data_IF_462868390005
#
_entry.id   IF_462868390005
#
_cell.length_a   1.000
_cell.length_b   1.000
_cell.length_c   1.000
_cell.angle_alpha   90.00
_cell.angle_beta   90.00
_cell.angle_gamma   90.00
#
_symmetry.space_group_name_H-M   'P 1'
#
loop_
_entity.id
_entity.type
_entity.pdbx_description
1 polymer ?
#
# COMPACT_ATOMS: atom_id res chain seq x y z
N UNK A 1 -29.51 46.56 -52.51
CA UNK A 1 -29.33 47.16 -50.96
C UNK A 1 -29.96 45.99 -50.42
N UNK A 2 -29.45 46.04 -48.87
CA UNK A 2 -29.42 45.21 -48.01
C UNK A 2 -30.16 43.61 -48.16
N UNK A 3 -29.08 42.85 -48.44
CA UNK A 3 -28.30 41.82 -47.34
C UNK A 3 -28.86 41.34 -45.31
N UNK A 4 -28.28 40.32 -45.08
CA UNK A 4 -28.48 39.67 -44.24
C UNK A 4 -30.09 39.46 -43.21
N UNK A 5 -30.66 37.63 -43.49
CA UNK A 5 -31.65 37.68 -42.83
C UNK A 5 -30.98 35.88 -42.40
N UNK A 6 -29.92 35.48 -42.13
CA UNK A 6 -29.17 34.52 -41.93
C UNK A 6 -28.49 34.43 -41.45
N UNK A 7 -28.61 34.68 -39.77
CA UNK A 7 -27.56 34.41 -38.37
C UNK A 7 -27.57 34.84 -37.21
N UNK A 8 -28.88 33.81 -36.59
CA UNK A 8 -29.40 34.16 -35.59
C UNK A 8 -29.63 33.02 -34.48
N UNK A 9 -29.25 31.46 -35.25
CA UNK A 9 -29.27 30.28 -34.42
C UNK A 9 -28.34 29.44 -34.45
N UNK A 10 -27.39 30.10 -33.70
CA UNK A 10 -25.98 29.34 -33.33
C UNK A 10 -24.63 30.33 -32.36
N UNK A 11 -25.82 30.39 -31.05
CA UNK A 11 -24.83 31.19 -30.06
C UNK A 11 -25.44 30.15 -28.93
N UNK A 12 -25.93 29.35 -28.47
CA UNK A 12 -26.43 28.49 -27.37
C UNK A 12 -25.66 27.88 -27.03
N UNK A 13 -24.11 27.47 -27.31
CA UNK A 13 -23.72 25.98 -26.75
C UNK A 13 -22.57 26.69 -26.40
N UNK A 14 -22.05 27.90 -25.68
CA UNK A 14 -20.70 28.09 -24.94
C UNK A 14 -21.02 28.53 -23.89
N UNK A 15 -21.72 28.19 -23.00
CA UNK A 15 -21.82 28.26 -21.53
C UNK A 15 -22.08 26.91 -20.78
N UNK A 16 -21.18 25.80 -21.38
CA UNK A 16 -20.90 24.62 -20.56
C UNK A 16 -19.59 25.22 -20.26
N UNK A 17 -19.78 26.42 -18.96
CA UNK A 17 -18.43 26.79 -17.89
C UNK A 17 -17.66 25.15 -17.78
N UNK A 18 -16.51 25.24 -18.77
CA UNK A 18 -15.44 24.16 -17.89
C UNK A 18 -15.33 24.70 -16.61
N UNK A 19 -15.57 24.03 -15.72
CA UNK A 19 -14.87 23.32 -14.41
C UNK A 19 -13.97 22.44 -15.07
N UNK A 20 -12.55 23.10 -15.21
CA UNK A 20 -11.44 22.83 -15.43
C UNK A 20 -11.56 22.11 -13.59
N UNK A 21 -11.64 21.06 -13.62
CA UNK A 21 -11.31 19.54 -12.50
C UNK A 21 -9.85 19.51 -12.63
N UNK A 22 -9.72 20.31 -12.61
CA UNK A 22 -7.69 20.39 -11.60
C UNK A 22 -7.93 19.89 -10.50
N UNK A 23 -7.98 18.67 -10.56
CA UNK A 23 -7.49 17.72 -9.53
C UNK A 23 -7.19 18.43 -7.59
N UNK A 24 -8.32 19.59 -7.61
CA UNK A 24 -8.54 20.48 -6.20
C UNK A 24 -8.76 19.34 -5.02
N UNK A 25 -8.40 19.27 -4.10
CA UNK A 25 -7.65 18.45 -3.24
C UNK A 25 -9.00 17.01 -3.33
N UNK A 26 -8.85 15.88 -3.56
CA UNK A 26 -9.57 14.59 -3.71
C UNK A 26 -10.06 13.69 -3.03
N UNK A 27 -8.98 13.85 -1.60
CA UNK A 27 -9.51 12.46 -0.54
C UNK A 27 -9.32 13.29 0.44
N UNK A 28 -10.43 13.63 1.06
CA UNK A 28 -11.10 13.97 2.18
C UNK A 28 -11.00 13.25 3.15
N UNK A 29 -9.62 13.43 4.42
CA UNK A 29 -9.61 12.83 5.47
C UNK A 29 -10.35 13.04 7.13
N UNK A 30 -11.11 12.71 7.70
CA UNK A 30 -11.48 12.72 9.03
C UNK A 30 -11.03 11.35 9.91
N UNK A 31 -10.89 12.28 11.27
CA UNK A 31 -11.08 11.11 12.35
C UNK A 31 -11.06 11.62 13.56
N UNK A 32 -10.42 11.07 14.61
CA UNK A 32 -10.81 11.11 15.99
C UNK A 32 -9.91 10.14 16.89
N UNK A 33 -8.87 11.03 17.91
CA UNK A 33 -8.33 9.93 18.65
C UNK A 33 -8.61 9.96 20.11
N UNK A 34 -9.10 9.41 20.58
CA UNK A 34 -10.01 9.48 21.89
C UNK A 34 -8.98 9.53 22.96
N UNK A 35 -8.60 11.04 23.53
CA UNK A 35 -7.79 11.03 24.66
C UNK A 35 -6.51 11.25 24.44
N UNK A 36 -6.60 12.28 23.24
CA UNK A 36 -5.48 12.74 22.74
C UNK A 36 -5.90 14.60 23.08
N UNK A 37 -4.94 15.35 23.78
CA UNK A 37 -5.24 16.60 24.35
C UNK A 37 -4.54 17.73 23.30
N UNK A 38 -3.20 17.13 23.26
CA UNK A 38 -2.36 17.63 22.33
C UNK A 38 -0.88 17.00 21.86
N UNK A 39 -0.71 17.60 20.37
CA UNK A 39 0.12 16.69 19.43
C UNK A 39 0.15 16.98 18.22
N UNK A 40 0.91 16.15 17.48
CA UNK A 40 0.84 16.72 15.83
C UNK A 40 0.78 15.05 14.99
N UNK A 41 -0.48 15.49 14.41
CA UNK A 41 -0.49 14.13 13.23
C UNK A 41 0.56 14.74 11.66
N UNK A 42 0.92 13.72 11.56
CA UNK A 42 1.66 14.16 10.28
C UNK A 42 1.06 12.79 9.46
N UNK A 43 0.77 13.16 8.01
CA UNK A 43 0.14 12.26 6.96
C UNK A 43 1.57 12.06 6.49
N UNK A 44 1.93 11.17 5.58
CA UNK A 44 3.45 10.43 5.14
C UNK A 44 3.05 9.76 4.59
N UNK A 45 3.94 9.79 3.18
CA UNK A 45 4.10 8.66 2.38
C UNK A 45 5.66 7.60 1.73
N UNK A 46 5.83 7.06 1.11
CA UNK A 46 6.94 6.68 1.27
C UNK A 46 7.81 7.24 0.09
N UNK A 47 8.85 8.03 -0.17
CA UNK A 47 9.26 8.23 -1.14
C UNK A 47 11.04 7.89 -1.06
N UNK A 48 10.81 6.67 -2.22
CA UNK A 48 11.85 5.71 -2.24
C UNK A 48 12.38 5.00 -1.23
N UNK A 49 12.81 4.94 -0.23
CA UNK A 49 12.56 4.43 1.48
C UNK A 49 12.67 4.94 2.44
N UNK A 50 12.48 6.36 2.30
CA UNK A 50 11.94 7.02 3.43
C UNK A 50 10.59 7.56 3.71
N UNK A 51 10.25 7.97 4.80
CA UNK A 51 8.70 8.10 5.16
C UNK A 51 9.07 9.96 5.14
N UNK A 52 7.80 10.64 3.84
CA UNK A 52 7.80 11.57 4.15
C UNK A 52 6.78 12.29 4.57
N UNK A 53 6.84 13.54 5.25
CA UNK A 53 5.37 13.85 5.51
C UNK A 53 5.10 14.63 4.40
N UNK A 54 3.97 14.61 3.98
CA UNK A 54 3.26 15.57 3.10
C UNK A 54 2.43 16.57 3.95
N UNK A 55 1.83 16.53 4.63
CA UNK A 55 0.63 17.04 5.31
C UNK A 55 1.15 16.73 7.10
N UNK A 56 0.72 18.23 7.83
CA UNK A 56 0.70 17.97 9.16
C UNK A 56 -0.67 18.40 9.93
N UNK A 57 -0.82 17.98 11.07
CA UNK A 57 -2.06 18.12 11.91
C UNK A 57 -2.21 18.97 13.19
N UNK A 58 -2.05 19.98 13.51
CA UNK A 58 -1.66 20.40 15.11
C UNK A 58 -3.33 19.81 15.53
N UNK A 59 -2.96 19.21 17.01
CA UNK A 59 -4.12 18.76 17.54
C UNK A 59 -3.83 19.84 19.03
N UNK A 60 -4.54 20.60 19.39
CA UNK A 60 -4.77 21.46 20.46
C UNK A 60 -6.38 21.47 21.06
N UNK A 61 -6.40 20.31 22.27
CA UNK A 61 -8.03 20.68 23.11
C UNK A 61 -9.01 19.77 22.01
N UNK A 62 -9.25 19.46 21.16
CA UNK A 62 -9.79 18.55 20.19
C UNK A 62 -8.89 17.49 19.79
N UNK A 63 -9.39 16.85 19.65
CA UNK A 63 -8.80 14.90 19.17
C UNK A 63 -9.45 14.67 17.35
N UNK A 64 -10.78 15.06 17.28
CA UNK A 64 -11.05 15.46 16.07
C UNK A 64 -10.10 15.81 15.38
N UNK A 65 -9.63 15.62 14.03
CA UNK A 65 -9.34 15.84 12.69
C UNK A 65 -9.76 15.93 11.60
N UNK A 66 -9.51 16.62 10.43
CA UNK A 66 -9.63 16.91 9.11
C UNK A 66 -8.70 17.37 8.50
N UNK A 67 -8.67 16.77 7.12
CA UNK A 67 -7.80 17.53 5.95
C UNK A 67 -7.68 16.25 4.59
N UNK A 68 -7.92 17.63 4.00
CA UNK A 68 -8.08 17.65 2.16
C UNK A 68 -6.80 17.17 1.75
N UNK A 69 -6.41 16.03 0.91
CA UNK A 69 -5.09 15.61 0.59
C UNK A 69 -5.42 15.68 -1.11
N UNK A 70 -4.57 16.51 -2.00
CA UNK A 70 -4.55 15.79 -3.55
C UNK A 70 -3.74 14.48 -3.22
N UNK A 71 -4.68 13.18 -4.03
CA UNK A 71 -4.18 12.17 -4.13
C UNK A 71 -3.89 11.86 -5.94
N UNK A 72 -2.65 11.87 -6.65
CA UNK A 72 -2.84 11.42 -7.80
C UNK A 72 -3.13 10.16 -8.22
N UNK A 73 -2.89 8.85 -7.21
CA UNK A 73 -3.21 7.42 -7.53
C UNK A 73 -3.46 6.81 -5.79
N UNK A 74 -4.87 5.96 -5.52
CA UNK A 74 -4.78 5.23 -4.66
C UNK A 74 -3.54 4.66 -4.05
N UNK A 75 -3.05 4.79 -2.88
CA UNK A 75 -1.86 4.39 -2.26
C UNK A 75 -1.95 4.44 -0.52
N UNK A 76 -1.03 3.61 -0.63
CA UNK A 76 -0.66 3.24 0.86
C UNK A 76 -0.08 4.82 1.65
N UNK A 77 -0.94 5.08 2.57
CA UNK A 77 -0.43 6.37 3.49
C UNK A 77 -0.45 6.33 5.03
N UNK A 78 0.64 6.88 5.49
CA UNK A 78 0.89 6.54 6.93
C UNK A 78 0.42 7.92 7.62
N UNK A 79 -0.53 7.52 8.73
CA UNK A 79 -0.58 8.64 9.60
C UNK A 79 0.28 8.43 11.18
N UNK A 80 1.05 9.30 11.45
CA UNK A 80 2.40 9.55 12.43
C UNK A 80 1.53 10.11 13.32
N UNK A 81 1.64 9.80 14.30
CA UNK A 81 1.29 10.76 15.96
C UNK A 81 2.70 11.35 16.73
N UNK A 82 2.93 12.34 16.51
CA UNK A 82 4.01 13.29 17.59
C UNK A 82 3.11 13.25 18.44
N UNK A 83 3.74 12.81 19.57
CA UNK A 83 3.28 13.20 21.34
C UNK A 83 4.57 13.89 21.98
N UNK A 84 5.65 14.66 21.53
CA UNK A 84 6.63 15.17 22.02
C UNK A 84 7.36 14.41 22.97
N UNK A 85 7.19 12.97 22.78
CA UNK A 85 7.63 12.09 23.58
C UNK A 85 8.90 10.90 22.63
N UNK A 86 9.64 10.36 22.79
CA UNK A 86 10.88 9.35 21.88
C UNK A 86 9.76 9.09 20.64
N UNK A 87 10.16 8.69 19.61
CA UNK A 87 9.67 7.75 18.51
C UNK A 87 9.53 6.68 19.19
N UNK A 88 8.32 6.22 19.27
CA UNK A 88 8.28 4.90 19.90
C UNK A 88 7.70 4.38 17.97
N UNK A 89 8.06 2.88 17.88
CA UNK A 89 7.67 2.15 16.57
C UNK A 89 5.81 2.45 16.56
N UNK A 90 5.17 2.79 17.46
CA UNK A 90 3.93 2.35 17.66
C UNK A 90 2.82 3.41 17.21
N UNK A 91 3.25 4.46 16.84
CA UNK A 91 3.36 5.64 16.26
C UNK A 91 2.67 5.63 15.11
N UNK A 92 2.45 4.65 14.11
CA UNK A 92 2.29 5.09 12.72
C UNK A 92 0.72 3.72 12.23
N UNK A 93 -0.14 4.37 12.07
CA UNK A 93 -1.77 3.80 11.42
C UNK A 93 -1.28 3.55 9.71
N UNK A 94 -1.20 2.72 9.46
CA UNK A 94 -1.06 2.58 7.99
C UNK A 94 -2.80 2.46 7.07
N UNK A 95 -2.75 2.69 6.68
CA UNK A 95 -4.07 3.18 5.15
C UNK A 95 -4.13 3.50 4.09
N UNK A 96 -4.60 2.48 3.15
CA UNK A 96 -4.89 2.29 1.93
C UNK A 96 -6.17 3.80 1.61
N UNK A 97 -5.35 4.97 1.15
CA UNK A 97 -5.65 6.25 0.53
C UNK A 97 -6.42 6.01 -0.80
N UNK A 98 -7.33 6.62 -1.14
CA UNK A 98 -8.36 6.60 -2.12
C UNK A 98 -9.34 7.90 -2.35
N UNK A 99 -9.31 8.49 -3.26
CA UNK A 99 -10.38 9.74 -3.41
C UNK A 99 -11.19 9.32 -3.57
N UNK A 100 -12.50 10.13 -1.98
CA UNK A 100 -13.61 10.05 -1.36
C UNK A 100 -13.40 10.67 0.20
N UNK A 101 -14.00 10.43 0.78
CA UNK A 101 -14.18 10.17 2.41
C UNK A 101 -13.82 9.31 3.07
N UNK A 102 -12.19 9.26 3.86
CA UNK A 102 -11.64 8.12 4.80
C UNK A 102 -12.41 8.87 6.03
N UNK A 103 -12.28 8.37 7.11
CA UNK A 103 -12.83 8.28 8.17
C UNK A 103 -11.77 7.47 9.37
N UNK A 104 -11.08 7.74 9.98
CA UNK A 104 -9.73 7.32 10.97
C UNK A 104 -10.33 7.01 12.25
N UNK A 105 -10.77 6.45 12.90
CA UNK A 105 -10.68 6.30 14.47
C UNK A 105 -10.10 5.79 15.56
N UNK A 106 -9.44 5.93 16.13
CA UNK A 106 -8.33 5.25 17.66
C UNK A 106 -8.15 5.35 18.94
N UNK A 107 -7.79 5.29 19.61
CA UNK A 107 -7.50 5.75 20.92
C UNK A 107 -6.22 6.03 21.29
N UNK A 108 -5.85 7.02 21.90
CA UNK A 108 -4.74 7.42 22.35
C UNK A 108 -3.56 5.72 23.34
N UNK A 109 -4.19 5.40 23.59
CA UNK A 109 -3.27 4.37 24.39
C UNK A 109 -2.87 3.17 23.71
N UNK A 110 -4.08 2.78 22.86
CA UNK A 110 -4.14 1.82 21.57
C UNK A 110 -3.76 2.21 20.26
N UNK A 111 -2.93 3.56 20.04
CA UNK A 111 -3.28 3.89 18.65
C UNK A 111 -3.39 3.39 17.19
N UNK A 112 -2.36 2.15 17.31
CA UNK A 112 -2.06 1.24 15.96
C UNK A 112 -3.29 0.25 16.25
N UNK A 113 -3.44 -0.41 17.13
CA UNK A 113 -4.27 -1.72 17.08
C UNK A 113 -5.44 -1.44 17.86
N UNK A 114 -5.85 -0.06 17.86
CA UNK A 114 -7.77 0.09 17.92
C UNK A 114 -7.66 0.72 16.88
N UNK A 115 -7.19 1.07 15.97
CA UNK A 115 -7.60 1.89 14.84
C UNK A 115 -8.46 1.07 13.90
N UNK A 116 -9.63 2.02 13.43
CA UNK A 116 -10.50 1.05 12.21
C UNK A 116 -10.61 2.64 11.55
N UNK A 117 -10.29 1.62 10.49
CA UNK A 117 -10.25 2.75 9.12
C UNK A 117 -11.79 2.94 8.13
N UNK A 118 -12.64 3.58 7.84
CA UNK A 118 -13.41 3.18 6.74
C UNK A 118 -13.77 4.18 5.80
N UNK A 119 -14.49 4.09 4.55
CA UNK A 119 -14.33 4.66 3.38
C UNK A 119 -13.67 4.80 2.70
N UNK A 120 -12.28 3.70 2.17
CA UNK A 120 -11.72 2.73 1.16
C UNK A 120 -12.37 1.26 0.70
N UNK A 121 -12.27 1.00 -0.28
CA UNK A 121 -12.39 -0.22 -0.80
C UNK A 121 -11.53 -0.87 -1.10
N UNK A 122 -10.36 -0.09 -1.23
CA UNK A 122 -8.91 -0.59 -0.86
C UNK A 122 -8.19 -0.98 0.26
N UNK A 123 -8.87 -0.28 1.47
CA UNK A 123 -8.22 -0.09 2.97
C UNK A 123 -9.28 -2.03 3.32
N UNK A 124 -11.02 -1.78 2.51
CA UNK A 124 -11.36 -3.30 2.97
C UNK A 124 -10.91 -4.54 2.85
N UNK A 125 -10.01 -4.05 1.44
CA UNK A 125 -9.61 -5.93 1.05
C UNK A 125 -8.70 -5.52 1.23
N UNK A 126 -7.65 -4.68 1.85
CA UNK A 126 -6.26 -4.95 2.27
C UNK A 126 -6.40 -5.43 3.73
N UNK A 127 -7.27 -4.74 4.29
CA UNK A 127 -7.69 -5.56 5.63
C UNK A 127 -7.90 -6.95 5.78
N UNK A 128 -8.94 -7.45 4.88
CA UNK A 128 -9.27 -9.20 4.55
C UNK A 128 -8.28 -9.59 4.32
N UNK A 129 -7.53 -9.39 3.56
CA UNK A 129 -5.90 -9.85 3.33
C UNK A 129 -4.92 -10.42 4.62
N UNK A 130 -4.96 -8.82 5.27
CA UNK A 130 -4.21 -9.25 6.56
C UNK A 130 -4.99 -10.11 7.53
N UNK A 131 -6.17 -10.05 7.77
CA UNK A 131 -6.52 -11.35 8.58
C UNK A 131 -6.20 -12.42 8.52
N UNK A 132 -6.30 -13.17 7.12
CA UNK A 132 -5.50 -14.41 6.26
C UNK A 132 -4.05 -14.38 6.94
N UNK A 133 -3.36 -13.22 6.13
CA UNK A 133 -1.63 -12.85 6.32
C UNK A 133 -1.29 -13.25 7.64
N UNK A 134 -2.00 -13.05 8.98
CA UNK A 134 -1.94 -12.85 10.20
C UNK A 134 -1.50 -14.44 10.78
N UNK A 135 -2.50 -15.60 10.40
CA UNK A 135 -2.65 -16.65 10.38
C UNK A 135 -1.23 -17.37 10.00
N UNK A 136 -0.73 -16.95 8.13
CA UNK A 136 0.18 -17.62 8.10
C UNK A 136 1.45 -16.86 9.83
N UNK A 137 1.43 -15.88 9.75
CA UNK A 137 2.63 -15.28 10.57
C UNK A 137 3.06 -15.75 11.77
N UNK A 138 1.63 -15.90 12.03
CA UNK A 138 1.72 -16.67 13.92
C UNK A 138 2.08 -18.08 13.54
N UNK A 139 1.43 -18.80 12.41
CA UNK A 139 2.49 -19.95 12.27
C UNK A 139 3.94 -19.99 12.00
N UNK A 140 4.28 -19.20 11.34
CA UNK A 140 5.52 -19.16 11.48
C UNK A 140 6.23 -18.87 12.31
N UNK A 141 5.83 -18.08 12.78
CA UNK A 141 6.24 -17.49 14.77
C UNK A 141 5.99 -18.64 15.63
N UNK A 142 4.94 -19.76 15.69
CA UNK A 142 4.89 -20.72 15.89
C UNK A 142 6.26 -21.75 15.84
N UNK A 143 6.54 -21.75 14.81
CA UNK A 143 7.80 -22.86 14.17
C UNK A 143 9.33 -21.93 14.56
N UNK A 144 9.40 -20.56 14.37
CA UNK A 144 10.69 -20.11 15.25
C UNK A 144 10.91 -20.61 16.60
N UNK A 145 10.12 -20.61 17.64
CA UNK A 145 9.97 -20.89 19.05
C UNK A 145 10.70 -22.63 19.11
N UNK A 146 9.58 -23.43 18.18
CA UNK A 146 9.90 -24.73 18.14
C UNK A 146 11.43 -25.08 17.74
N UNK A 147 12.31 -24.09 16.70
CA UNK A 147 13.40 -24.59 16.10
C UNK A 147 14.26 -23.91 17.25
N UNK A 148 14.12 -23.11 18.09
CA UNK A 148 14.91 -22.51 18.90
C UNK A 148 15.29 -23.69 19.89
N UNK A 149 14.11 -24.06 20.23
CA UNK A 149 13.81 -25.39 21.45
C UNK A 149 14.70 -26.36 21.06
N UNK A 150 14.43 -26.94 19.82
CA UNK A 150 14.83 -28.08 18.80
C UNK A 150 16.48 -28.23 18.70
N UNK A 151 16.95 -26.70 18.43
CA UNK A 151 18.60 -26.40 18.21
C UNK A 151 19.66 -26.67 19.97
N UNK A 152 18.70 -25.89 21.03
CA UNK A 152 19.46 -26.47 22.41
C UNK A 152 19.20 -27.62 22.62
N UNK A 153 18.22 -28.50 22.15
CA UNK A 153 18.38 -30.04 21.74
C UNK A 153 19.22 -30.95 20.89
N UNK A 154 20.12 -29.85 20.55
CA UNK A 154 20.83 -30.79 19.17
C UNK A 154 19.75 -31.44 18.18
N UNK A 155 18.28 -31.63 18.51
CA UNK A 155 17.24 -33.19 17.63
C UNK A 155 17.30 -32.21 16.07
N UNK A 156 18.81 -32.81 15.15
CA UNK A 156 18.30 -32.25 13.64
C UNK A 156 17.16 -32.99 13.33
N UNK A 157 16.52 -34.31 13.57
CA UNK A 157 15.41 -34.63 12.91
C UNK A 157 14.08 -33.52 13.08
N UNK A 158 13.97 -33.06 14.25
CA UNK A 158 13.25 -32.16 14.77
C UNK A 158 13.47 -30.59 13.51
N UNK A 159 14.39 -29.89 13.70
CA UNK A 159 14.94 -29.06 12.92
C UNK A 159 14.73 -29.25 11.51
N UNK A 160 14.75 -30.72 10.83
CA UNK A 160 14.45 -30.83 9.25
C UNK A 160 12.79 -30.85 9.12
N UNK A 161 12.31 -31.43 10.08
CA UNK A 161 10.62 -31.59 10.25
C UNK A 161 10.16 -29.98 10.02
N UNK A 162 10.70 -28.86 10.65
CA UNK A 162 10.30 -28.04 11.28
C UNK A 162 10.33 -27.19 9.88
N UNK A 163 11.75 -27.43 9.34
CA UNK A 163 12.15 -26.28 7.74
C UNK A 163 10.95 -26.58 7.22
N UNK A 164 10.96 -28.04 6.71
CA UNK A 164 9.55 -28.34 5.83
C UNK A 164 8.60 -27.83 6.14
N UNK A 165 8.39 -27.34 7.39
CA UNK A 165 6.77 -27.13 7.45
C UNK A 165 6.75 -25.86 7.22
N UNK A 166 7.99 -24.73 7.59
CA UNK A 166 7.69 -23.57 7.51
C UNK A 166 7.86 -23.27 6.07
N UNK A 167 8.44 -23.98 4.91
CA UNK A 167 8.98 -23.64 3.55
C UNK A 167 7.30 -23.76 3.09
N UNK A 168 6.61 -25.29 3.60
CA UNK A 168 5.20 -25.08 3.51
C UNK A 168 4.08 -23.82 3.54
N UNK A 169 4.48 -23.45 4.60
CA UNK A 169 3.82 -22.40 5.41
C UNK A 169 3.93 -21.10 4.25
N UNK A 170 5.21 -20.52 3.89
CA UNK A 170 5.54 -19.48 3.09
C UNK A 170 5.14 -19.76 1.47
N UNK A 171 4.83 -20.96 1.23
CA UNK A 171 4.25 -21.57 -0.19
C UNK A 171 2.91 -21.40 -0.24
N UNK A 172 1.97 -21.75 0.95
CA UNK A 172 0.61 -21.34 1.11
C UNK A 172 0.40 -19.78 1.23
N UNK A 173 1.22 -18.46 1.69
CA UNK A 173 1.18 -17.74 2.25
C UNK A 173 1.35 -16.65 0.68
N UNK A 174 2.52 -17.47 0.13
CA UNK A 174 2.39 -16.66 -1.76
C UNK A 174 1.57 -16.94 -2.52
N UNK A 175 1.18 -18.29 -2.35
CA UNK A 175 -0.03 -18.36 -3.25
C UNK A 175 -1.15 -17.72 -2.78
N UNK A 176 -1.43 -17.48 -1.60
CA UNK A 176 -2.78 -17.06 -1.56
C UNK A 176 -2.66 -15.19 -1.74
N UNK A 177 -1.46 -14.76 -1.65
CA UNK A 177 -0.66 -13.33 -2.00
C UNK A 177 -1.29 -13.08 -3.65
N UNK A 178 -1.03 -14.59 -4.46
CA UNK A 178 -1.13 -14.72 -5.52
C UNK A 178 -2.93 -14.69 -6.22
N UNK A 179 -3.26 -15.22 -5.26
CA UNK A 179 -4.54 -15.54 -5.96
C UNK A 179 -5.20 -14.38 -5.95
N UNK A 180 -5.48 -13.59 -4.29
CA UNK A 180 -6.08 -12.29 -3.91
C UNK A 180 -5.58 -11.25 -4.75
N UNK A 181 -4.65 -11.18 -5.33
CA UNK A 181 -4.22 -10.27 -6.50
C UNK A 181 -4.70 -10.22 -7.59
N UNK A 182 -4.84 -11.92 -8.19
CA UNK A 182 -5.80 -12.30 -9.54
C UNK A 182 -7.00 -11.83 -8.86
N UNK A 183 -7.79 -12.19 -8.32
CA UNK A 183 -9.31 -12.34 -7.91
C UNK A 183 -9.74 -10.39 -7.73
N UNK A 184 -8.39 -9.54 -7.19
CA UNK A 184 -8.80 -8.27 -6.88
C UNK A 184 -8.29 -7.27 -8.32
N UNK A 185 -8.51 -8.09 -9.33
CA UNK A 185 -7.54 -7.55 -10.38
C UNK A 185 -7.79 -6.05 -10.82
N UNK A 186 -8.71 -5.53 -10.32
CA UNK A 186 -9.57 -4.18 -10.58
C UNK A 186 -9.38 -3.36 -9.55
N UNK A 187 -8.90 -3.53 -8.51
CA UNK A 187 -8.07 -2.36 -7.19
C UNK A 187 -6.71 -2.29 -7.36
N UNK A 188 -6.42 -1.36 -6.95
CA UNK A 188 -4.91 -0.70 -6.33
C UNK A 188 -4.31 -1.75 -5.54
N UNK A 189 -5.13 -2.24 -4.59
CA UNK A 189 -4.51 -2.56 -3.46
C UNK A 189 -3.73 -4.08 -4.02
N UNK A 190 -4.54 -4.97 -5.00
CA UNK A 190 -3.59 -6.01 -5.79
C UNK A 190 -1.83 -6.26 -6.31
N UNK A 191 -1.88 -4.92 -7.00
CA UNK A 191 -0.30 -4.61 -7.70
C UNK A 191 0.39 -4.49 -6.19
N UNK A 192 -0.27 -3.85 -5.39
CA UNK A 192 0.69 -3.35 -3.77
C UNK A 192 1.32 -4.59 -2.96
N UNK A 193 0.28 -5.79 -2.71
CA UNK A 193 0.27 -7.08 -2.11
C UNK A 193 1.01 -7.41 -2.87
N UNK A 194 1.11 -7.86 -4.37
CA UNK A 194 2.05 -8.42 -5.34
C UNK A 194 3.71 -7.53 -5.14
N UNK A 195 3.81 -6.53 -4.35
CA UNK A 195 5.11 -6.15 -4.34
C UNK A 195 5.47 -5.90 -3.10
N UNK A 196 4.31 -5.74 -1.75
CA UNK A 196 4.59 -6.05 -0.41
C UNK A 196 4.94 -7.15 0.14
N UNK A 197 4.13 -7.71 -0.67
CA UNK A 197 4.35 -9.64 0.29
C UNK A 197 4.97 -10.76 -0.42
N UNK A 198 5.48 -10.24 -1.78
CA UNK A 198 5.53 -11.67 -3.05
C UNK A 198 6.46 -11.22 -4.20
N UNK A 199 7.16 -10.18 -3.76
CA UNK A 199 8.43 -9.50 -4.86
C UNK A 199 9.04 -10.51 -5.12
N UNK A 200 9.37 -11.44 -4.28
CA UNK A 200 10.46 -12.32 -4.38
C UNK A 200 9.97 -13.95 -4.78
N UNK A 201 8.46 -14.33 -5.23
CA UNK A 201 7.93 -14.76 -6.23
C UNK A 201 8.47 -15.38 -7.44
N UNK A 202 8.76 -16.76 -7.82
CA UNK A 202 8.78 -16.45 -9.12
C UNK A 202 8.14 -15.97 -10.70
N UNK A 203 8.90 -15.41 -11.21
CA UNK A 203 8.35 -13.93 -11.66
C UNK A 203 7.27 -14.52 -12.45
N UNK A 204 7.06 -15.99 -12.90
CA UNK A 204 5.84 -16.06 -13.56
C UNK A 204 4.87 -15.61 -13.25
N UNK A 205 4.56 -15.17 -11.60
CA UNK A 205 3.49 -15.52 -11.22
C UNK A 205 2.96 -13.88 -11.07
N UNK A 206 4.47 -13.13 -11.10
CA UNK A 206 4.13 -11.59 -10.90
C UNK A 206 3.93 -11.23 -12.48
N UNK A 207 4.19 -12.10 -13.54
CA UNK A 207 3.99 -11.85 -14.95
C UNK A 207 2.43 -12.00 -14.96
N UNK A 208 1.94 -13.05 -14.50
CA UNK A 208 0.54 -13.44 -14.66
C UNK A 208 -0.50 -11.96 -14.16
N UNK A 209 -0.25 -11.68 -12.80
CA UNK A 209 -0.75 -10.70 -12.15
C UNK A 209 -0.62 -9.71 -12.81
N UNK A 210 0.77 -9.06 -13.18
CA UNK A 210 0.45 -7.93 -14.10
C UNK A 210 -0.08 -7.91 -15.61
N UNK A 211 -0.26 -8.75 -16.08
CA UNK A 211 -1.10 -9.09 -16.78
C UNK A 211 -2.67 -9.25 -16.95
N UNK A 212 -3.21 -9.48 -15.99
CA UNK A 212 -4.32 -9.69 -15.02
C UNK A 212 -5.29 -8.09 -14.63
N UNK A 213 -4.33 -6.97 -14.27
CA UNK A 213 -4.27 -6.40 -14.09
C UNK A 213 -5.70 -5.06 -15.12
N UNK A 214 -6.76 -4.31 -14.57
CA UNK A 214 -7.68 -3.83 -15.49
C UNK A 214 -6.43 -2.65 -16.18
N UNK A 215 -6.71 -1.95 -17.03
CA UNK A 215 -6.37 -0.58 -17.86
C UNK A 215 -5.78 0.50 -16.65
N UNK A 216 -7.42 0.57 -15.92
CA UNK A 216 -6.93 1.62 -14.77
C UNK A 216 -6.34 1.09 -13.80
N UNK A 217 -6.25 0.28 -13.52
CA UNK A 217 -5.18 -0.30 -12.17
C UNK A 217 -4.12 -0.65 -13.15
N UNK A 218 -3.53 -0.81 -13.97
CA UNK A 218 -2.42 -0.70 -14.89
C UNK A 218 -1.53 0.70 -14.57
N UNK A 219 -2.70 1.28 -14.54
CA UNK A 219 -2.01 2.90 -14.80
C UNK A 219 -1.98 3.54 -13.62
N UNK A 220 -2.31 2.54 -12.41
CA UNK A 220 -2.17 3.81 -11.20
C UNK A 220 -0.48 3.44 -10.84
N UNK A 221 -0.79 4.23 -9.82
CA UNK A 221 0.83 4.11 -8.85
C UNK A 221 1.89 2.65 -9.00
N UNK A 222 0.69 1.85 -8.26
CA UNK A 222 1.04 0.73 -7.42
C UNK A 222 1.07 -0.59 -8.90
N UNK A 223 0.29 -0.09 -9.82
CA UNK A 223 0.52 -0.76 -11.19
C UNK A 223 1.62 -0.70 -12.30
N UNK A 224 1.97 0.62 -12.27
CA UNK A 224 2.61 1.04 -12.60
C UNK A 224 4.29 0.48 -12.13
N UNK A 225 4.26 1.01 -11.05
CA UNK A 225 5.74 0.13 -10.07
C UNK A 225 5.70 -1.73 -10.16
N UNK A 226 4.80 -2.06 -10.69
CA UNK A 226 4.37 -3.64 -10.77
C UNK A 226 4.97 -4.05 -12.13
N UNK A 227 4.83 -3.24 -13.09
CA UNK A 227 4.99 -3.26 -14.43
C UNK A 227 6.45 -2.90 -14.64
N UNK A 228 6.80 -1.90 -14.10
CA UNK A 228 8.62 -1.63 -14.01
C UNK A 228 9.15 -2.90 -13.55
N UNK A 229 8.79 -2.88 -12.19
CA UNK A 229 9.59 -4.31 -11.77
C UNK A 229 9.83 -5.49 -12.47
N UNK A 230 8.09 -6.06 -12.97
CA UNK A 230 8.63 -7.25 -13.99
C UNK A 230 9.38 -7.07 -15.08
N UNK A 231 9.34 -6.63 -15.47
CA UNK A 231 10.14 -5.83 -16.54
C UNK A 231 11.59 -5.66 -16.35
N UNK A 232 12.29 -5.00 -15.50
CA UNK A 232 13.45 -5.17 -15.37
C UNK A 232 14.06 -6.33 -14.80
N UNK A 233 13.16 -7.56 -13.75
CA UNK A 233 13.98 -8.85 -13.99
C UNK A 233 13.74 -9.56 -14.82
N UNK A 234 13.23 -9.16 -15.68
CA UNK A 234 12.90 -10.04 -17.02
C UNK A 234 13.84 -9.14 -18.10
N UNK A 235 14.61 -8.14 -17.68
CA UNK A 235 15.60 -7.40 -18.55
C UNK A 235 17.08 -8.33 -17.98
N UNK A 236 16.94 -8.68 -16.64
CA UNK A 236 18.65 -9.34 -15.67
C UNK A 236 18.12 -10.65 -16.15
N UNK A 237 17.33 -11.34 -16.02
CA UNK A 237 17.43 -12.71 -16.35
C UNK A 237 17.60 -12.83 -18.04
N UNK A 238 17.40 -12.08 -19.06
CA UNK A 238 17.67 -12.31 -20.28
C UNK A 238 19.21 -11.55 -20.86
N UNK A 239 19.62 -10.85 -20.23
CA UNK A 239 21.28 -10.19 -20.15
C UNK A 239 21.90 -11.41 -20.12
N UNK A 240 22.86 -11.84 -20.80
CA UNK A 240 23.84 -12.69 -20.30
C UNK A 240 24.53 -12.38 -19.64
N UNK A 241 24.75 -13.06 -18.38
CA UNK A 241 25.89 -13.42 -17.26
C UNK A 241 27.22 -12.29 -17.70
N UNK A 242 26.87 -11.20 -17.76
CA UNK A 242 28.23 -10.23 -18.43
C UNK A 242 29.19 -10.32 -17.49
N UNK A 243 30.12 -11.06 -18.12
CA UNK A 243 31.66 -11.90 -17.34
C UNK A 243 31.91 -10.26 -16.22
N UNK A 244 32.06 -10.81 -15.10
CA UNK A 244 32.75 -10.75 -13.83
C UNK A 244 34.31 -11.27 -14.01
N UNK A 245 35.23 -10.36 -15.24
CA UNK A 245 36.41 -10.42 -15.26
C UNK A 245 36.37 -10.19 -13.91
N UNK A 246 37.75 -11.28 -13.31
CA UNK A 246 38.64 -10.79 -11.95
C UNK A 246 39.48 -9.62 -12.30
N UNK A 247 39.05 -8.35 -11.72
CA UNK A 247 40.51 -7.42 -11.76
C UNK A 247 41.79 -8.08 -11.15
N UNK A 248 42.58 -7.79 -12.24
CA UNK A 248 44.26 -8.38 -11.84
C UNK A 248 44.24 -7.66 -10.29
N UNK A 249 44.92 -8.17 -9.29
CA UNK A 249 45.68 -7.54 -7.98
C UNK A 249 46.71 -6.69 -8.49
N UNK A 250 47.38 -5.41 -8.34
CA UNK A 250 47.88 -4.45 -7.94
C UNK A 250 48.32 -4.41 -6.50
#
# INVERSE_FOLDING_TARGET
MKKTLIAFVTLAVLASCSKKETAADNLHITGNIKGLKTGTLYIQRIVDTSLVAIDSIKIDGNSSFERDIKLESPEMLYLYLDRGVTNSLDNNILFFAEPGNINIETNLDNFIASAKITGSKNQDLYEEYQKINTRFRDENLSMVEAKFKALKRQDQKALDSLEAKQDSNIKRKYLYATNFAINNKDHEVAPYIALAEIYDINIKFLDTIQKSMTPKVAQSLYGKKLTKYVTEIKKEQKAPAAATTPTPAE
#
